data_IF_344345759065
#
_entry.id   IF_344345759065
#
_cell.length_a   1.000
_cell.length_b   1.000
_cell.length_c   1.000
_cell.angle_alpha   90.00
_cell.angle_beta   90.00
_cell.angle_gamma   90.00
#
_symmetry.space_group_name_H-M   'P 1'
#
loop_
_entity.id
_entity.type
_entity.pdbx_description
1 polymer ?
#
# COMPACT_ATOMS: atom_id res chain seq x y z
N UNK A 1 29.09 1.36 23.71
CA UNK A 1 28.25 1.86 22.60
C UNK A 1 26.88 1.09 22.73
N UNK A 2 26.16 2.01 22.81
CA UNK A 2 25.05 1.86 23.46
C UNK A 2 24.13 2.65 22.72
N UNK A 3 23.00 2.44 21.89
CA UNK A 3 21.61 2.72 21.64
C UNK A 3 21.13 3.70 21.87
N UNK A 4 20.91 4.83 21.77
CA UNK A 4 19.95 5.52 22.52
C UNK A 4 18.24 5.37 21.71
N UNK A 5 17.73 5.00 22.18
CA UNK A 5 16.18 4.94 21.79
C UNK A 5 15.55 5.88 22.05
N UNK A 6 14.68 6.72 21.12
CA UNK A 6 13.90 7.89 21.02
C UNK A 6 13.15 7.88 22.37
N UNK A 7 12.92 7.05 22.97
CA UNK A 7 12.05 6.83 24.38
C UNK A 7 12.58 7.92 25.81
N UNK A 8 13.74 8.24 25.56
CA UNK A 8 14.83 8.69 26.81
C UNK A 8 14.81 10.34 26.46
N UNK A 9 14.36 10.92 25.23
CA UNK A 9 14.23 12.33 25.02
C UNK A 9 13.07 13.13 25.55
N UNK A 10 12.00 12.62 25.92
CA UNK A 10 10.72 13.18 26.14
C UNK A 10 10.62 13.08 27.76
N UNK A 11 11.56 12.70 28.70
CA UNK A 11 11.60 12.85 30.40
C UNK A 11 12.01 13.80 31.23
N UNK A 12 13.12 14.88 30.44
CA UNK A 12 12.97 16.08 31.34
C UNK A 12 12.49 17.33 30.29
N UNK A 13 11.65 17.97 30.99
CA UNK A 13 11.22 19.53 30.25
C UNK A 13 10.01 19.87 30.87
N UNK A 14 10.04 20.78 32.27
CA UNK A 14 9.53 21.65 32.64
C UNK A 14 8.11 21.79 32.75
N UNK A 15 7.80 21.83 34.34
CA UNK A 15 6.34 21.68 34.90
C UNK A 15 5.68 23.51 34.19
N UNK A 16 4.88 23.71 33.86
CA UNK A 16 4.03 24.58 33.16
C UNK A 16 2.62 24.63 33.62
N UNK A 17 2.17 25.14 34.69
CA UNK A 17 0.69 24.67 35.00
C UNK A 17 0.06 25.82 34.26
N UNK A 18 -0.67 25.28 33.13
CA UNK A 18 -1.85 25.54 32.26
C UNK A 18 -3.41 25.08 33.09
N UNK A 19 -4.00 25.70 33.19
CA UNK A 19 -5.49 25.41 34.06
C UNK A 19 -6.27 25.17 32.61
N UNK A 20 -6.25 24.20 32.62
CA UNK A 20 -7.34 23.35 31.36
C UNK A 20 -9.08 23.40 31.93
N UNK A 21 -9.70 24.32 31.18
CA UNK A 21 -11.06 23.94 31.32
C UNK A 21 -11.36 22.74 31.36
N UNK A 22 -12.01 22.09 32.47
CA UNK A 22 -12.74 20.96 31.91
C UNK A 22 -14.18 21.31 31.52
N UNK A 23 -14.29 21.03 30.09
CA UNK A 23 -15.50 20.55 29.52
C UNK A 23 -15.78 19.51 29.61
N UNK A 24 -16.91 18.72 29.85
CA UNK A 24 -17.09 17.37 30.30
C UNK A 24 -18.28 17.39 29.12
N UNK A 25 -17.29 16.47 28.26
CA UNK A 25 -17.91 16.52 26.87
C UNK A 25 -18.66 15.33 27.44
N UNK A 26 -20.20 15.06 27.97
CA UNK A 26 -21.09 14.41 28.03
C UNK A 26 -21.51 13.21 26.51
N UNK A 27 -21.62 12.26 26.83
CA UNK A 27 -21.70 11.52 25.10
C UNK A 27 -22.91 10.99 25.05
N UNK A 28 -23.38 12.64 24.11
CA UNK A 28 -24.66 12.58 23.31
C UNK A 28 -24.87 11.38 21.83
N UNK A 29 -25.66 10.76 22.68
CA UNK A 29 -25.88 9.76 21.24
C UNK A 29 -26.30 10.91 19.88
N UNK A 30 -25.22 11.03 19.23
CA UNK A 30 -25.28 11.65 17.84
C UNK A 30 -26.03 10.93 16.88
N UNK A 31 -27.12 11.75 16.44
CA UNK A 31 -27.90 10.80 15.08
C UNK A 31 -27.31 10.18 14.60
N UNK A 32 -27.53 9.21 13.80
CA UNK A 32 -27.13 8.55 12.42
C UNK A 32 -26.85 9.25 11.75
N UNK A 33 -25.48 9.95 11.13
CA UNK A 33 -25.57 10.88 10.33
C UNK A 33 -25.83 9.75 8.96
N UNK A 34 -26.76 9.99 7.83
CA UNK A 34 -26.88 9.21 6.72
C UNK A 34 -25.85 9.49 6.23
N UNK A 35 -25.14 8.23 5.91
CA UNK A 35 -23.23 8.08 5.68
C UNK A 35 -23.03 8.29 4.22
N UNK A 36 -22.90 9.61 4.05
CA UNK A 36 -22.67 10.33 2.89
C UNK A 36 -20.90 10.69 2.50
N UNK A 37 -20.61 9.66 1.76
CA UNK A 37 -19.55 9.64 1.16
C UNK A 37 -19.12 10.58 0.33
N UNK A 38 -17.96 11.30 0.12
CA UNK A 38 -17.40 12.44 -0.75
C UNK A 38 -15.94 12.32 -1.08
N UNK A 39 -15.35 12.42 -2.22
CA UNK A 39 -14.43 12.61 -2.44
C UNK A 39 -13.93 14.31 -3.09
N UNK A 40 -12.93 15.11 -2.21
CA UNK A 40 -12.92 16.35 -2.60
C UNK A 40 -11.25 16.14 -3.37
N UNK A 41 -11.36 16.91 -4.00
CA UNK A 41 -9.97 16.78 -5.26
C UNK A 41 -9.03 17.67 -5.17
N UNK A 42 -7.61 17.64 -4.68
CA UNK A 42 -7.18 18.61 -4.06
C UNK A 42 -5.90 18.76 -4.94
N UNK A 43 -5.52 19.70 -5.58
CA UNK A 43 -3.99 20.12 -6.20
C UNK A 43 -3.25 20.92 -5.11
N UNK A 44 -2.12 20.05 -4.48
CA UNK A 44 -1.28 20.82 -3.73
C UNK A 44 -0.30 21.02 -4.51
N UNK A 45 0.39 22.23 -3.78
CA UNK A 45 1.86 22.69 -4.03
C UNK A 45 2.70 22.81 -5.65
N UNK A 46 2.18 23.74 -6.09
CA UNK A 46 2.32 23.80 -7.49
C UNK A 46 1.81 23.33 -8.38
N UNK A 47 1.23 22.30 -8.39
CA UNK A 47 0.74 21.37 -9.40
C UNK A 47 1.29 19.82 -9.26
N UNK A 48 2.43 19.89 -8.21
CA UNK A 48 3.17 18.84 -8.66
C UNK A 48 2.37 17.82 -7.78
N UNK A 49 1.70 17.30 -6.67
CA UNK A 49 0.62 16.27 -6.70
C UNK A 49 -0.82 16.71 -6.55
N UNK A 50 -1.21 15.83 -7.10
CA UNK A 50 -2.64 15.61 -6.68
C UNK A 50 -3.32 14.30 -5.60
N UNK A 51 -3.98 14.87 -4.75
CA UNK A 51 -4.22 14.05 -3.34
C UNK A 51 -6.37 14.44 -3.85
N UNK A 52 -6.46 13.10 -3.68
CA UNK A 52 -8.01 12.44 -3.42
C UNK A 52 -8.46 12.63 -2.37
N UNK A 53 -9.30 13.09 -1.34
CA UNK A 53 -9.63 12.58 -0.17
C UNK A 53 -10.65 12.14 -0.23
N UNK A 54 -10.73 10.95 0.24
CA UNK A 54 -12.25 9.70 0.55
C UNK A 54 -12.37 10.40 1.51
N UNK A 55 -13.54 10.62 1.43
CA UNK A 55 -14.40 10.64 3.19
C UNK A 55 -15.64 10.04 3.45
N UNK A 56 -15.79 9.73 4.90
CA UNK A 56 -17.34 9.16 5.17
C UNK A 56 -18.11 10.60 6.13
N UNK A 57 -18.85 11.26 5.22
CA UNK A 57 -19.52 12.31 6.55
C UNK A 57 -18.13 13.20 6.81
N UNK A 58 -18.07 14.15 7.96
CA UNK A 58 -16.33 15.08 7.97
C UNK A 58 -15.55 14.23 8.34
N UNK A 59 -15.35 12.58 8.12
CA UNK A 59 -14.40 11.53 8.61
C UNK A 59 -13.66 11.29 7.33
N UNK A 60 -12.22 11.53 7.90
CA UNK A 60 -11.22 11.14 6.77
C UNK A 60 -11.27 9.50 6.05
N UNK A 61 -11.24 8.75 5.59
CA UNK A 61 -10.71 7.07 5.74
C UNK A 61 -9.74 7.32 4.79
N UNK A 62 -9.56 7.96 3.72
CA UNK A 62 -7.64 7.62 2.96
C UNK A 62 -7.71 9.24 2.23
N UNK A 63 -6.44 8.73 1.51
CA UNK A 63 -6.50 9.68 0.39
C UNK A 63 -5.46 9.17 -0.89
N UNK A 64 -5.79 8.73 -1.71
CA UNK A 64 -5.16 8.68 -3.05
C UNK A 64 -3.98 9.87 -3.36
N UNK A 65 -3.10 9.87 -2.95
CA UNK A 65 -1.80 10.89 -3.61
C UNK A 65 -1.32 10.18 -4.59
N UNK A 66 -0.77 11.29 -5.13
CA UNK A 66 0.17 10.90 -6.58
C UNK A 66 0.68 12.01 -7.18
N UNK A 67 1.74 11.63 -8.30
CA UNK A 67 2.47 12.88 -8.75
C UNK A 67 1.31 13.17 -9.82
N UNK A 68 1.27 14.61 -10.08
CA UNK A 68 0.76 15.49 -11.26
C UNK A 68 1.68 16.20 -12.15
N UNK A 69 2.82 16.31 -11.47
CA UNK A 69 4.03 16.54 -12.71
C UNK A 69 5.36 15.81 -11.83
N UNK A 70 6.65 16.88 -12.50
CA UNK A 70 7.64 15.76 -12.20
C UNK A 70 8.05 15.55 -10.73
N UNK A 71 8.03 14.22 -10.63
CA UNK A 71 8.01 13.78 -9.02
C UNK A 71 8.96 14.31 -8.36
N UNK A 72 8.34 14.99 -7.22
CA UNK A 72 10.06 14.70 -6.08
C UNK A 72 10.30 12.71 -6.11
N UNK A 73 11.31 12.95 -5.67
CA UNK A 73 12.28 11.60 -5.85
C UNK A 73 11.38 10.92 -4.62
N UNK A 74 10.95 11.21 -3.87
CA UNK A 74 9.42 10.72 -2.95
C UNK A 74 8.47 10.01 -3.17
N UNK A 75 7.71 10.46 -4.19
CA UNK A 75 6.45 10.06 -4.64
C UNK A 75 6.22 9.97 -6.28
N UNK A 76 7.52 7.79 -6.68
CA UNK A 76 6.85 7.65 -8.08
C UNK A 76 5.75 7.18 -8.32
N UNK A 77 5.25 7.14 -7.20
CA UNK A 77 3.95 6.42 -7.52
C UNK A 77 2.48 6.71 -6.64
N UNK A 78 1.29 6.18 -7.11
CA UNK A 78 0.09 6.01 -6.15
C UNK A 78 0.11 5.50 -4.84
N UNK A 79 -0.05 6.01 -3.93
CA UNK A 79 -0.25 5.38 -2.59
C UNK A 79 -1.43 5.96 -2.22
N UNK A 80 -2.29 5.03 -0.97
CA UNK A 80 -3.36 5.04 -0.52
C UNK A 80 -2.93 5.59 1.14
N UNK A 81 -2.71 7.01 1.53
CA UNK A 81 -2.28 7.51 3.11
C UNK A 81 -3.02 8.90 3.10
N UNK A 82 -3.46 9.03 4.33
CA UNK A 82 -2.98 8.11 5.24
C UNK A 82 -4.06 7.00 5.39
N UNK A 83 -4.37 5.73 5.82
CA UNK A 83 -5.48 5.14 5.97
C UNK A 83 -6.15 4.88 7.76
N UNK A 84 -7.23 5.35 7.63
CA UNK A 84 -7.90 5.46 8.62
C UNK A 84 -8.79 4.34 9.32
N UNK A 85 -8.70 4.39 10.18
CA UNK A 85 -10.33 3.29 11.17
C UNK A 85 -11.16 4.31 11.24
N UNK A 86 -12.96 4.01 11.20
CA UNK A 86 -13.65 4.77 11.06
C UNK A 86 -13.60 5.34 12.29
N UNK A 87 -13.05 5.50 13.52
CA UNK A 87 -13.01 6.45 15.05
C UNK A 87 -11.91 7.36 14.09
N UNK A 88 -11.19 7.46 13.10
CA UNK A 88 -10.20 8.46 12.46
C UNK A 88 -9.23 7.77 13.38
N UNK A 89 -8.83 6.87 13.17
CA UNK A 89 -7.46 6.51 14.15
C UNK A 89 -6.65 5.97 12.88
N UNK A 90 -5.30 6.90 12.07
CA UNK A 90 -4.36 6.46 11.48
C UNK A 90 -3.63 5.18 11.50
N UNK A 91 -3.84 4.10 11.06
CA UNK A 91 -3.23 2.64 10.91
C UNK A 91 -2.51 2.59 9.96
N UNK A 92 -2.07 3.28 9.32
CA UNK A 92 -0.79 3.23 7.56
C UNK A 92 1.08 4.76 8.29
N UNK A 93 1.55 3.87 7.82
CA UNK A 93 2.73 4.74 7.54
C UNK A 93 3.21 5.62 6.27
N UNK A 94 3.73 6.40 5.77
CA UNK A 94 4.65 6.45 4.74
C UNK A 94 5.87 6.65 5.13
N UNK A 95 6.64 6.48 4.62
CA UNK A 95 8.60 6.74 5.06
C UNK A 95 9.20 5.41 5.89
N UNK A 96 10.02 4.87 5.14
CA UNK A 96 11.52 4.87 5.10
C UNK A 96 12.32 6.10 4.12
N UNK A 97 13.05 6.67 4.62
CA UNK A 97 14.05 7.97 3.92
C UNK A 97 13.85 7.46 2.22
N UNK A 98 14.44 6.40 1.70
CA UNK A 98 14.85 5.40 0.47
C UNK A 98 13.67 4.46 -0.19
N UNK A 99 13.09 3.97 0.59
CA UNK A 99 12.58 2.77 0.15
C UNK A 99 10.97 2.88 0.05
N UNK A 100 11.03 3.50 -1.69
CA UNK A 100 9.74 3.46 -1.39
C UNK A 100 8.89 2.17 -2.20
N UNK A 101 8.87 1.62 -2.11
CA UNK A 101 7.92 -0.11 -1.34
C UNK A 101 7.62 -0.08 0.02
N UNK A 102 7.94 0.84 1.44
CA UNK A 102 7.21 1.03 2.42
C UNK A 102 6.91 2.16 2.22
N UNK A 103 5.94 2.20 1.54
CA UNK A 103 4.60 2.85 1.54
C UNK A 103 3.44 2.77 1.95
N UNK A 104 2.38 3.40 2.24
CA UNK A 104 1.22 2.98 3.67
C UNK A 104 0.44 1.86 2.18
N UNK A 105 -0.39 2.17 1.59
CA UNK A 105 -1.51 0.90 0.73
C UNK A 105 -0.56 1.08 -0.26
N UNK A 106 0.67 0.42 -0.99
CA UNK A 106 0.79 0.85 -2.10
C UNK A 106 0.81 -0.25 -3.01
N UNK A 107 1.00 -0.35 -4.75
CA UNK A 107 1.25 -1.27 -5.59
C UNK A 107 2.40 -0.90 -6.73
N UNK A 108 3.31 -1.61 -7.00
CA UNK A 108 4.46 -1.32 -7.85
C UNK A 108 5.52 -3.13 -7.78
N UNK A 109 6.15 -2.88 -8.81
CA UNK A 109 7.07 -4.08 -8.79
C UNK A 109 8.37 -3.67 -9.17
N UNK A 110 9.14 -4.57 -8.49
CA UNK A 110 10.84 -4.20 -8.45
C UNK A 110 11.23 -4.11 -9.87
N UNK A 111 11.84 -5.30 -10.67
CA UNK A 111 12.78 -5.84 -11.68
C UNK A 111 11.19 -6.29 -12.99
N UNK A 112 11.20 -5.60 -13.79
CA UNK A 112 10.35 -5.77 -15.07
C UNK A 112 11.41 -6.04 -16.09
N UNK A 113 11.28 -7.26 -17.03
CA UNK A 113 12.20 -7.40 -18.13
C UNK A 113 11.06 -7.86 -19.43
N UNK A 114 11.61 -6.21 -20.41
CA UNK A 114 10.62 -6.59 -21.28
C UNK A 114 11.72 -6.96 -22.38
N UNK A 115 10.87 -7.92 -23.28
CA UNK A 115 10.95 -8.94 -24.44
C UNK A 115 11.76 -8.21 -25.31
N UNK A 116 13.20 -8.74 -25.80
CA UNK A 116 13.61 -7.88 -26.84
C UNK A 116 14.96 -6.49 -25.96
N UNK A 117 15.16 -6.66 -25.20
CA UNK A 117 15.45 -5.62 -24.34
C UNK A 117 16.97 -6.64 -23.67
N UNK A 118 17.91 -5.84 -23.35
CA UNK A 118 19.17 -6.53 -22.41
C UNK A 118 19.30 -6.27 -21.27
N UNK A 119 17.82 -5.83 -20.64
CA UNK A 119 18.30 -5.43 -19.23
C UNK A 119 16.52 -5.16 -18.87
N UNK A 120 16.31 -5.67 -17.12
CA UNK A 120 15.32 -5.49 -16.19
C UNK A 120 15.23 -4.20 -16.18
N UNK A 121 14.05 -3.54 -15.91
CA UNK A 121 13.49 -1.84 -15.70
C UNK A 121 13.59 -1.87 -13.88
N UNK A 122 13.99 -0.91 -13.44
CA UNK A 122 13.64 -1.18 -11.45
C UNK A 122 12.78 0.07 -11.38
N UNK A 123 11.27 -0.57 -10.82
CA UNK A 123 10.65 1.17 -10.76
C UNK A 123 10.39 0.56 -8.76
N UNK A 124 11.55 0.38 -8.10
CA UNK A 124 11.63 0.10 -7.00
C UNK A 124 12.84 1.18 -6.52
N UNK A 125 13.93 1.78 -7.69
CA UNK A 125 15.52 2.22 -7.58
C UNK A 125 15.21 3.73 -6.83
N UNK A 126 15.52 3.91 -6.14
CA UNK A 126 15.70 5.65 -5.62
C UNK A 126 17.43 6.06 -7.09
N UNK A 127 16.61 6.72 -7.70
CA UNK A 127 18.19 7.58 -8.34
C UNK A 127 17.77 8.90 -8.51
N UNK A 128 18.40 10.02 -7.98
CA UNK A 128 18.99 11.21 -8.97
C UNK A 128 19.97 10.59 -10.13
N UNK A 129 19.66 9.93 -11.22
CA UNK A 129 20.53 9.48 -12.32
C UNK A 129 21.97 8.53 -12.15
N UNK A 130 22.18 8.23 -13.08
CA UNK A 130 23.50 6.97 -12.65
C UNK A 130 24.75 8.54 -12.30
N UNK A 131 25.04 8.11 -10.93
CA UNK A 131 26.25 9.07 -10.16
C UNK A 131 27.43 8.08 -10.48
N UNK A 132 28.08 7.81 -11.29
CA UNK A 132 29.24 7.41 -11.50
C UNK A 132 30.11 7.09 -10.41
N UNK A 133 30.62 8.43 -10.25
CA UNK A 133 31.59 9.00 -8.80
C UNK A 133 30.73 8.37 -7.28
N UNK A 134 29.93 8.38 -7.34
CA UNK A 134 29.37 7.81 -5.72
C UNK A 134 29.23 6.12 -5.39
N UNK A 135 30.16 6.02 -4.48
CA UNK A 135 30.22 4.57 -3.95
C UNK A 135 28.55 4.29 -3.23
N UNK A 136 28.36 3.03 -3.62
CA UNK A 136 27.24 2.92 -3.06
C UNK A 136 28.41 1.64 -1.97
N UNK A 137 28.15 1.83 -0.37
CA UNK A 137 28.81 0.77 0.62
C UNK A 137 27.98 -0.06 0.78
N UNK A 138 26.78 -0.55 0.88
CA UNK A 138 25.68 -1.40 1.50
C UNK A 138 25.66 -2.59 0.53
N UNK A 139 25.73 -2.06 -0.90
CA UNK A 139 25.47 -2.84 -1.78
C UNK A 139 27.24 -3.60 -2.59
N UNK A 140 27.49 -5.22 -2.61
CA UNK A 140 28.59 -5.93 -2.42
C UNK A 140 28.54 -5.94 -4.41
N UNK A 141 27.88 -6.17 -4.85
CA UNK A 141 27.87 -7.15 -5.97
C UNK A 141 27.59 -5.52 -7.19
N UNK A 142 26.78 -4.76 -6.63
CA UNK A 142 26.54 -3.41 -7.57
C UNK A 142 26.31 -2.66 -7.13
N UNK A 143 26.36 -1.38 -7.61
CA UNK A 143 26.47 0.16 -7.02
C UNK A 143 24.97 0.77 -7.47
N UNK A 144 23.98 0.93 -6.76
CA UNK A 144 22.82 1.51 -6.72
C UNK A 144 22.92 2.74 -7.22
N UNK A 145 24.05 3.80 -6.52
CA UNK A 145 24.07 4.64 -7.95
C UNK A 145 24.74 5.29 -9.24
N UNK A 146 24.93 4.06 -9.79
CA UNK A 146 25.44 3.55 -11.60
C UNK A 146 24.89 3.33 -12.59
N UNK A 147 23.87 1.86 -11.84
CA UNK A 147 22.81 1.34 -12.58
C UNK A 147 21.89 2.25 -13.19
N UNK A 148 20.89 1.82 -14.33
CA UNK A 148 20.56 3.21 -15.15
C UNK A 148 18.90 3.84 -14.39
N UNK A 149 18.33 4.24 -14.80
CA UNK A 149 16.91 4.50 -14.66
C UNK A 149 15.69 4.13 -13.79
N UNK A 150 15.17 4.75 -12.95
CA UNK A 150 13.92 4.58 -11.91
C UNK A 150 12.94 4.44 -13.10
N UNK A 151 11.80 3.14 -12.99
CA UNK A 151 10.44 3.66 -13.68
C UNK A 151 9.96 4.32 -12.46
N UNK A 152 8.49 5.14 -13.25
CA UNK A 152 7.11 5.57 -12.98
C UNK A 152 6.08 4.82 -12.83
N UNK A 153 4.95 5.31 -11.81
CA UNK A 153 3.93 4.63 -12.23
C UNK A 153 3.20 6.34 -12.44
N UNK A 154 2.93 6.45 -13.52
CA UNK A 154 1.78 7.81 -13.86
C UNK A 154 0.77 7.49 -13.76
N UNK A 155 -0.39 7.96 -13.33
CA UNK A 155 -1.90 8.13 -13.43
C UNK A 155 -2.06 9.00 -15.03
N UNK A 156 -2.40 8.44 -15.83
CA UNK A 156 -3.13 8.70 -16.67
C UNK A 156 -4.88 9.56 -16.97
N UNK A 157 -5.38 8.77 -16.25
CA UNK A 157 -6.85 9.12 -16.04
C UNK A 157 -7.16 8.49 -14.53
N UNK A 158 -8.15 9.37 -13.80
CA UNK A 158 -8.22 9.21 -12.56
C UNK A 158 -9.88 9.45 -12.97
N UNK A 159 -10.92 8.56 -12.89
CA UNK A 159 -12.49 8.60 -12.56
C UNK A 159 -12.70 8.40 -11.22
N UNK A 160 -13.87 8.71 -10.59
CA UNK A 160 -14.54 7.79 -9.71
C UNK A 160 -16.42 8.11 -9.48
N UNK A 161 -16.97 7.38 -8.53
CA UNK A 161 -18.52 7.51 -8.34
C UNK A 161 -18.91 7.28 -7.13
N UNK A 162 -19.94 8.10 -6.74
CA UNK A 162 -20.16 7.99 -4.94
C UNK A 162 -21.13 7.54 -4.80
N UNK A 163 -21.28 6.69 -4.09
CA UNK A 163 -22.67 5.93 -4.34
C UNK A 163 -22.93 5.75 -2.15
N UNK A 164 -23.41 4.53 -2.13
CA UNK A 164 -23.19 4.03 -0.79
C UNK A 164 -22.14 3.70 -0.44
N UNK A 165 -21.17 3.90 -1.15
CA UNK A 165 -19.29 3.38 -1.41
C UNK A 165 -18.75 4.59 -2.56
N UNK A 166 -17.18 4.53 -2.35
CA UNK A 166 -16.12 5.50 -3.29
C UNK A 166 -15.82 4.31 -4.25
N UNK A 167 -16.24 4.42 -5.28
CA UNK A 167 -15.35 3.45 -6.51
C UNK A 167 -14.14 4.41 -7.04
N UNK A 168 -13.30 4.11 -7.01
CA UNK A 168 -12.04 5.12 -8.29
C UNK A 168 -11.99 3.82 -9.47
N UNK A 169 -11.72 4.72 -10.14
CA UNK A 169 -11.06 3.69 -11.45
C UNK A 169 -10.03 4.48 -12.16
N UNK A 170 -8.66 3.89 -12.12
CA UNK A 170 -7.10 4.21 -12.45
C UNK A 170 -6.88 4.05 -13.85
N UNK A 171 -6.40 4.73 -14.68
CA UNK A 171 -5.62 4.16 -15.79
C UNK A 171 -4.14 4.79 -15.74
N UNK A 172 -3.15 3.93 -14.95
CA UNK A 172 -2.10 4.18 -15.24
C UNK A 172 -1.11 3.80 -16.45
N UNK A 173 -0.04 4.53 -16.70
CA UNK A 173 1.20 4.24 -17.79
C UNK A 173 2.38 3.89 -16.36
N UNK A 174 3.38 2.70 -16.55
CA UNK A 174 4.05 2.43 -15.70
C UNK A 174 5.64 2.79 -17.40
N UNK A 175 6.39 4.04 -16.98
CA UNK A 175 7.10 4.23 -17.99
C UNK A 175 8.45 4.54 -17.26
N UNK A 176 9.54 4.31 -18.36
CA UNK A 176 10.80 4.34 -17.84
C UNK A 176 11.37 6.25 -17.71
N UNK A 177 12.35 6.11 -17.05
CA UNK A 177 12.44 7.58 -16.66
C UNK A 177 13.98 7.80 -17.46
N UNK A 178 14.40 8.84 -18.55
CA UNK A 178 15.50 9.17 -18.88
C UNK A 178 16.24 10.15 -18.01
N UNK A 179 17.23 10.44 -18.23
CA UNK A 179 18.39 11.20 -17.46
C UNK A 179 17.91 12.46 -17.42
N UNK A 180 16.80 12.94 -18.66
CA UNK A 180 16.68 14.69 -18.86
C UNK A 180 15.21 14.36 -19.03
N UNK A 181 14.52 13.59 -18.38
CA UNK A 181 12.78 13.54 -18.89
C UNK A 181 11.96 13.19 -17.66
N UNK A 182 11.14 13.68 -17.38
CA UNK A 182 9.84 13.63 -16.43
C UNK A 182 9.15 12.24 -16.73
N UNK A 183 9.00 11.90 -17.84
CA UNK A 183 8.68 10.60 -18.14
C UNK A 183 9.26 9.87 -19.27
N UNK A 184 8.91 8.95 -19.84
CA UNK A 184 9.35 7.97 -20.42
C UNK A 184 8.92 6.69 -21.58
N UNK A 185 9.45 5.88 -22.61
CA UNK A 185 8.61 4.94 -22.89
C UNK A 185 7.68 4.10 -22.38
N UNK A 186 6.49 3.90 -22.24
CA UNK A 186 5.30 3.20 -21.38
C UNK A 186 5.53 1.68 -21.88
N UNK A 187 5.85 0.84 -20.62
CA UNK A 187 6.22 -0.43 -20.36
C UNK A 187 5.04 -1.29 -19.64
N UNK A 188 4.20 -0.82 -19.20
CA UNK A 188 3.06 -1.61 -18.65
C UNK A 188 2.02 -0.39 -18.63
N UNK A 189 0.76 -1.24 -19.46
CA UNK A 189 -0.59 -0.37 -19.07
C UNK A 189 -1.09 -1.19 -18.16
N UNK A 190 -1.84 -0.14 -16.81
CA UNK A 190 -2.61 -0.90 -15.73
C UNK A 190 -3.86 -0.18 -15.79
N UNK A 191 -5.16 -0.89 -15.35
CA UNK A 191 -6.13 -0.41 -14.75
C UNK A 191 -6.29 -0.58 -13.23
N UNK A 192 -6.48 0.05 -12.50
CA UNK A 192 -6.97 -0.32 -11.16
C UNK A 192 -7.77 0.35 -10.81
N UNK A 193 -8.17 0.18 -9.70
CA UNK A 193 -9.88 0.46 -8.87
C UNK A 193 -9.76 -0.21 -7.97
N UNK A 194 -10.67 0.69 -7.35
CA UNK A 194 -10.58 1.11 -5.57
C UNK A 194 -12.12 0.74 -5.66
N UNK A 195 -12.56 0.16 -4.46
CA UNK A 195 -13.56 0.25 -3.37
C UNK A 195 -13.73 0.38 -2.36
N UNK A 196 -14.24 1.58 -1.64
CA UNK A 196 -14.04 1.93 -0.58
C UNK A 196 -15.27 2.17 0.47
N UNK A 197 -15.89 1.82 1.16
CA UNK A 197 -16.54 1.89 2.24
C UNK A 197 -16.27 1.26 3.66
N UNK A 198 -17.38 2.02 4.94
CA UNK A 198 -17.04 1.51 5.45
C UNK A 198 -18.50 0.78 6.26
N UNK A 199 -18.10 -0.05 7.31
CA UNK A 199 -19.07 -1.05 7.88
C UNK A 199 -18.79 -1.26 9.52
N UNK A 200 -19.25 -1.10 10.06
CA UNK A 200 -19.55 -1.11 11.65
C UNK A 200 -18.10 -0.01 11.94
N UNK A 201 -16.88 -1.25 12.83
CA UNK A 201 -15.81 -0.60 13.08
C UNK A 201 -14.79 -0.98 11.85
N UNK A 202 -14.93 -1.11 10.90
CA UNK A 202 -14.13 -0.95 9.77
C UNK A 202 -14.26 -0.14 8.92
N UNK A 203 -13.24 0.46 8.00
CA UNK A 203 -12.88 1.00 6.88
C UNK A 203 -12.25 -0.05 5.76
N UNK A 204 -13.03 -0.26 5.02
CA UNK A 204 -12.52 -1.52 3.91
C UNK A 204 -12.36 -0.98 2.16
N UNK A 205 -11.02 -1.40 1.79
CA UNK A 205 -10.64 -0.94 0.66
C UNK A 205 -10.35 -2.29 0.02
N UNK A 206 -11.07 -2.22 -1.24
CA UNK A 206 -10.90 -3.47 -2.20
C UNK A 206 -10.29 -2.51 -3.28
N UNK A 207 -8.78 -3.63 -3.74
CA UNK A 207 -7.70 -2.91 -4.54
C UNK A 207 -8.20 -4.26 -5.60
N UNK A 208 -7.78 -3.88 -6.62
CA UNK A 208 -8.00 -4.90 -8.07
C UNK A 208 -6.83 -4.04 -9.26
N UNK A 209 -6.37 -4.76 -10.15
CA UNK A 209 -5.36 -4.37 -10.75
C UNK A 209 -5.21 -5.21 -12.08
N UNK A 210 -5.15 -4.77 -13.18
CA UNK A 210 -4.31 -5.54 -14.27
C UNK A 210 -3.44 -4.79 -15.11
N UNK A 211 -2.68 -5.44 -15.10
CA UNK A 211 -1.06 -5.00 -15.33
C UNK A 211 -1.13 -5.73 -16.76
N UNK A 212 -0.97 -4.90 -18.07
CA UNK A 212 -0.99 -5.23 -19.39
C UNK A 212 0.26 -4.68 -19.96
N UNK A 213 0.97 -5.44 -20.90
CA UNK A 213 2.49 -5.12 -21.90
C UNK A 213 1.76 -3.86 -22.17
N UNK A 214 2.55 -2.64 -22.29
CA UNK A 214 2.08 -1.24 -23.46
C UNK A 214 2.43 -1.56 -24.73
N UNK A 215 3.53 -2.40 -25.29
CA UNK A 215 3.59 -2.99 -26.37
C UNK A 215 4.05 -4.70 -26.22
N UNK A 216 5.90 -4.82 -26.45
CA UNK A 216 5.91 -6.24 -26.20
C UNK A 216 5.56 -6.98 -24.55
N UNK A 217 5.67 -7.84 -24.87
CA UNK A 217 5.68 -9.07 -23.96
C UNK A 217 6.44 -8.70 -22.89
N UNK A 218 6.39 -8.91 -21.48
CA UNK A 218 7.31 -8.93 -20.20
C UNK A 218 7.21 -9.88 -19.22
N UNK A 219 8.14 -9.74 -18.53
CA UNK A 219 8.43 -10.98 -17.25
C UNK A 219 8.67 -9.55 -15.84
N UNK A 220 7.66 -10.06 -15.02
CA UNK A 220 7.79 -9.66 -13.91
C UNK A 220 8.87 -10.60 -13.09
N UNK A 221 9.84 -10.50 -13.04
CA UNK A 221 10.86 -10.85 -12.12
C UNK A 221 10.43 -11.39 -10.18
N UNK A 222 10.99 -12.37 -10.11
CA UNK A 222 10.83 -12.53 -8.47
C UNK A 222 11.26 -11.69 -7.70
N UNK A 223 10.29 -10.84 -6.84
CA UNK A 223 10.66 -9.83 -5.95
C UNK A 223 9.77 -10.21 -4.73
N UNK A 224 10.57 -10.14 -3.57
CA UNK A 224 9.45 -9.66 -1.83
C UNK A 224 8.81 -8.82 -1.79
N UNK A 225 9.09 -7.59 -2.71
CA UNK A 225 8.75 -6.39 -2.02
C UNK A 225 7.72 -5.99 -3.10
N UNK A 226 7.45 -6.60 -4.26
CA UNK A 226 5.99 -7.07 -5.12
C UNK A 226 4.76 -7.43 -4.61
N UNK A 227 3.56 -7.41 -4.51
CA UNK A 227 2.96 -6.37 -5.60
C UNK A 227 2.05 -5.57 -4.93
N UNK A 228 1.24 -5.95 -4.04
CA UNK A 228 0.55 -4.92 -3.55
C UNK A 228 0.76 -5.28 -2.23
N UNK A 229 1.17 -3.99 -1.33
CA UNK A 229 1.73 -3.79 0.00
C UNK A 229 1.14 -2.75 0.99
N UNK A 230 1.11 -2.86 2.44
CA UNK A 230 0.67 -2.42 3.90
C UNK A 230 2.18 -1.74 4.45
N UNK A 231 2.22 -0.49 4.84
CA UNK A 231 2.98 -0.31 5.61
C UNK A 231 2.31 0.04 6.90
N UNK A 232 2.42 -0.38 7.88
CA UNK A 232 1.69 0.01 9.16
C UNK A 232 2.48 1.07 9.84
N UNK A 233 1.33 2.13 10.70
CA UNK A 233 2.06 2.75 11.41
C UNK A 233 2.77 2.13 12.53
N UNK A 234 4.32 2.75 12.39
CA UNK A 234 5.63 2.24 13.49
C UNK A 234 4.39 1.87 15.13
N UNK A 235 3.40 2.84 15.43
CA UNK A 235 3.38 2.21 17.45
C UNK A 235 2.26 1.06 16.73
N UNK A 236 1.86 0.33 15.94
CA UNK A 236 1.20 -0.53 15.98
C UNK A 236 1.93 -1.92 15.10
N UNK A 237 3.12 -1.74 14.73
CA UNK A 237 4.37 -2.57 14.60
C UNK A 237 4.50 -3.42 15.50
N UNK A 238 4.60 -5.17 15.45
CA UNK A 238 5.44 -6.16 16.31
C UNK A 238 6.80 -5.28 17.37
N UNK A 239 7.52 -4.58 16.19
CA UNK A 239 8.74 -4.04 16.60
C UNK A 239 8.61 -2.60 17.80
N UNK A 240 7.76 -2.41 17.98
CA UNK A 240 7.02 -1.11 18.78
C UNK A 240 6.07 -1.66 19.87
N UNK A 241 5.69 -2.82 19.73
CA UNK A 241 5.05 -3.63 20.82
C UNK A 241 3.55 -3.47 20.54
N UNK A 242 3.39 -3.54 18.80
CA UNK A 242 1.82 -4.38 18.41
C UNK A 242 2.11 -5.27 18.51
N UNK A 243 1.44 -6.48 17.67
CA UNK A 243 1.03 -7.62 17.11
C UNK A 243 0.56 -7.93 15.67
N UNK A 244 1.25 -8.85 15.15
CA UNK A 244 1.02 -9.73 14.34
C UNK A 244 -0.27 -10.75 14.09
N UNK A 245 -1.14 -11.07 13.41
CA UNK A 245 -1.42 -12.24 13.55
C UNK A 245 -2.15 -13.36 12.22
N UNK A 246 -1.88 -14.13 11.82
CA UNK A 246 -2.90 -14.28 10.43
C UNK A 246 -3.89 -15.63 10.41
N UNK A 247 -4.19 -16.11 9.62
CA UNK A 247 -5.08 -17.07 9.67
C UNK A 247 -4.73 -18.83 9.58
N UNK A 248 -3.40 -18.86 9.87
CA UNK A 248 -2.82 -19.87 9.70
C UNK A 248 -2.61 -20.12 11.82
N UNK A 249 -3.24 -18.43 12.46
CA UNK A 249 -2.41 -19.16 13.55
C UNK A 249 -1.65 -18.80 14.38
N UNK A 250 -0.41 -17.79 13.38
CA UNK A 250 0.98 -17.86 13.72
C UNK A 250 0.87 -16.12 14.75
N UNK A 251 1.79 -16.15 15.29
CA UNK A 251 1.93 -14.84 16.01
C UNK A 251 3.25 -14.14 15.44
N UNK A 252 3.19 -13.17 15.45
CA UNK A 252 4.11 -12.24 14.71
C UNK A 252 5.15 -12.84 13.57
N UNK A 253 4.15 -13.04 12.38
CA UNK A 253 4.61 -13.97 11.06
C UNK A 253 5.95 -12.78 10.51
N UNK A 254 7.34 -13.42 10.41
CA UNK A 254 8.05 -12.50 9.67
C UNK A 254 8.88 -13.58 8.97
N UNK A 255 9.06 -12.87 7.01
CA UNK A 255 9.29 -13.77 6.66
C UNK A 255 8.35 -14.23 5.28
N UNK A 256 8.47 -14.85 4.40
CA UNK A 256 8.24 -15.50 3.29
C UNK A 256 7.16 -16.49 3.24
N UNK A 257 5.90 -16.34 2.93
CA UNK A 257 5.03 -17.41 3.08
C UNK A 257 3.94 -18.18 1.75
N UNK A 258 4.26 -18.91 1.11
CA UNK A 258 4.29 -19.16 -0.21
C UNK A 258 3.48 -20.82 -0.16
N UNK A 259 3.86 -21.17 0.36
CA UNK A 259 3.82 -23.24 0.65
C UNK A 259 2.05 -23.42 0.22
N UNK A 260 1.65 -24.52 -0.06
CA UNK A 260 0.34 -24.88 -0.03
C UNK A 260 -0.26 -25.93 1.24
N UNK A 261 0.93 -25.71 1.93
CA UNK A 261 0.94 -26.81 3.51
C UNK A 261 1.99 -26.45 4.26
N UNK A 262 2.14 -26.74 5.76
CA UNK A 262 3.15 -26.61 6.67
C UNK A 262 3.37 -25.76 7.09
N UNK A 263 4.40 -25.24 7.58
CA UNK A 263 5.12 -23.99 8.73
C UNK A 263 4.72 -22.34 7.62
N UNK A 264 5.03 -22.55 6.37
CA UNK A 264 5.55 -21.44 6.00
C UNK A 264 4.49 -21.26 4.63
N UNK A 265 3.24 -22.36 4.97
CA UNK A 265 1.80 -21.88 4.38
C UNK A 265 1.21 -20.53 4.07
N UNK A 266 0.91 -20.57 3.09
CA UNK A 266 0.33 -18.74 2.85
C UNK A 266 -0.82 -18.93 3.60
N UNK A 267 -1.19 -17.68 4.70
CA UNK A 267 -2.64 -17.45 5.29
C UNK A 267 -3.46 -16.85 4.42
N UNK A 268 -4.46 -16.84 4.02
CA UNK A 268 -5.60 -15.93 3.50
C UNK A 268 -5.49 -14.28 4.14
N UNK A 269 -4.98 -14.68 5.11
CA UNK A 269 -4.90 -12.88 5.67
C UNK A 269 -4.07 -12.69 6.57
N UNK A 270 -3.12 -11.40 6.75
CA UNK A 270 -2.37 -11.27 7.85
C UNK A 270 -3.09 -9.74 8.67
N UNK A 271 -3.30 -9.74 9.64
CA UNK A 271 -3.49 -8.46 10.90
C UNK A 271 -2.25 -8.23 11.39
N UNK A 272 -2.41 -6.61 11.41
CA UNK A 272 -1.77 -6.22 12.34
C UNK A 272 -2.07 -5.07 13.24
N UNK A 273 -2.17 -5.40 14.97
CA UNK A 273 -3.08 -4.79 16.04
C UNK A 273 -2.10 -4.16 16.58
N UNK A 274 -2.31 -2.77 17.58
CA UNK A 274 -1.55 -2.47 18.17
C UNK A 274 -2.68 -1.17 18.48
N UNK A 275 -1.69 -0.54 19.83
CA UNK A 275 -2.46 0.72 20.54
C UNK A 275 -1.62 2.32 19.76
N UNK A 276 -2.71 2.98 19.38
CA UNK A 276 -2.21 4.72 18.78
C UNK A 276 -2.89 5.61 20.21
N UNK A 277 -2.28 5.84 20.75
CA UNK A 277 -2.52 6.59 22.33
C UNK A 277 -3.17 5.59 22.65
N UNK A 278 -4.73 6.11 23.30
CA UNK A 278 -5.47 5.15 24.02
C UNK A 278 -6.41 4.64 23.79
N UNK A 279 -6.21 4.38 22.10
CA UNK A 279 -7.45 3.40 21.35
C UNK A 279 -6.17 2.01 20.65
N UNK A 280 -6.95 1.09 20.89
CA UNK A 280 -6.67 -0.28 19.94
C UNK A 280 -7.14 0.15 18.58
N UNK A 281 -6.08 -0.14 17.86
CA UNK A 281 -6.68 -0.21 16.18
C UNK A 281 -5.74 -0.96 15.36
N UNK A 282 -5.66 -1.79 14.38
CA UNK A 282 -5.19 -2.07 13.39
C UNK A 282 -5.58 -2.15 11.76
N UNK A 283 -4.85 -2.94 11.10
CA UNK A 283 -5.12 -3.13 9.68
C UNK A 283 -4.57 -4.45 9.19
N UNK A 284 -5.33 -5.19 8.49
CA UNK A 284 -5.71 -6.43 7.81
C UNK A 284 -5.65 -6.13 6.19
N UNK A 285 -4.81 -7.26 6.08
CA UNK A 285 -4.30 -7.58 4.41
C UNK A 285 -4.89 -9.19 4.10
N UNK A 286 -5.81 -8.98 3.24
CA UNK A 286 -6.24 -10.21 2.21
C UNK A 286 -5.85 -10.32 1.42
N UNK A 287 -6.25 -11.39 1.30
CA UNK A 287 -5.70 -12.97 -0.53
C UNK A 287 -6.99 -12.43 -1.05
N UNK A 288 -6.91 -12.70 -1.98
CA UNK A 288 -8.37 -13.48 -3.23
C UNK A 288 -7.68 -14.42 -3.53
N UNK A 289 -8.81 -15.91 -3.76
CA UNK A 289 -8.67 -17.13 -4.21
C UNK A 289 -8.40 -17.05 -5.81
N UNK A 290 -9.07 -16.18 -6.54
CA UNK A 290 -8.57 -16.00 -7.54
C UNK A 290 -7.39 -15.58 -8.22
N UNK A 291 -6.95 -15.09 -7.23
CA UNK A 291 -5.39 -14.35 -8.08
C UNK A 291 -4.52 -15.67 -8.53
N UNK A 292 -3.41 -15.32 -9.18
CA UNK A 292 -2.37 -16.39 -9.91
C UNK A 292 -1.96 -16.97 -8.89
N UNK A 293 -1.50 -16.21 -7.73
CA UNK A 293 -1.00 -17.09 -6.94
C UNK A 293 -0.97 -15.85 -5.24
N UNK A 294 -1.28 -16.35 -4.27
CA UNK A 294 -1.27 -15.67 -3.07
C UNK A 294 0.19 -16.19 -2.23
N UNK A 295 0.87 -15.38 -2.29
CA UNK A 295 2.49 -15.23 -1.55
C UNK A 295 2.45 -14.04 -0.59
N UNK A 296 2.65 -14.42 0.70
CA UNK A 296 2.94 -13.51 1.80
C UNK A 296 4.07 -13.14 1.79
N UNK A 297 4.89 -11.76 2.39
CA UNK A 297 6.05 -11.45 3.21
C UNK A 297 5.71 -10.49 3.97
N UNK A 298 6.00 -10.87 5.28
CA UNK A 298 5.38 -9.77 6.42
C UNK A 298 7.32 -9.75 7.02
N UNK A 299 7.03 -8.66 8.03
CA UNK A 299 8.37 -8.11 8.92
C UNK A 299 7.54 -7.44 10.06
N UNK A 300 8.31 -7.77 11.32
CA UNK A 300 8.22 -7.12 12.26
C UNK A 300 8.29 -5.68 12.48
N UNK A 301 8.84 -5.01 11.60
CA UNK A 301 8.46 -3.64 11.54
C UNK A 301 7.69 -3.27 10.72
N UNK A 302 6.37 -4.00 10.50
CA UNK A 302 5.41 -3.57 10.26
C UNK A 302 4.95 -2.86 8.61
N UNK A 303 5.58 -4.38 7.86
CA UNK A 303 5.39 -4.09 6.37
C UNK A 303 4.77 -5.84 6.25
N UNK A 304 3.54 -5.28 5.38
CA UNK A 304 2.89 -6.80 5.51
C UNK A 304 2.36 -6.73 3.30
N UNK A 305 2.89 -7.81 2.55
CA UNK A 305 3.23 -7.99 1.44
C UNK A 305 2.46 -8.80 0.57
N UNK A 306 1.09 -8.82 -0.30
CA UNK A 306 0.61 -9.71 -1.21
C UNK A 306 1.26 -10.03 -2.37
N UNK A 307 1.64 -10.81 -2.99
CA UNK A 307 2.49 -11.30 -4.38
C UNK A 307 2.35 -12.18 -5.09
N UNK A 308 1.87 -11.94 -6.66
CA UNK A 308 2.56 -13.42 -7.16
C UNK A 308 3.76 -13.49 -7.80
N UNK A 309 4.58 -12.80 -7.04
CA UNK A 309 5.89 -12.99 -7.86
C UNK A 309 7.17 -13.16 -6.40
N UNK A 310 7.00 -13.37 -5.56
CA UNK A 310 7.45 -13.55 -4.09
C UNK A 310 8.67 -14.77 -4.71
N UNK A 311 8.19 -15.53 -4.95
CA UNK A 311 9.69 -16.40 -5.67
C UNK A 311 9.85 -17.08 -6.61
N UNK A 312 8.76 -16.63 -7.51
CA UNK A 312 8.85 -16.78 -8.46
C UNK A 312 8.52 -15.35 -9.99
N UNK A 313 8.95 -15.50 -11.41
CA UNK A 313 8.89 -14.81 -12.11
C UNK A 313 7.13 -15.40 -12.35
N UNK A 314 6.56 -13.71 -13.35
CA UNK A 314 5.29 -14.05 -13.77
C UNK A 314 5.89 -13.17 -15.29
N UNK A 315 4.89 -14.45 -16.46
CA UNK A 315 5.22 -13.94 -17.71
C UNK A 315 3.71 -13.25 -17.83
N UNK A 316 3.45 -11.42 -18.41
CA UNK A 316 2.37 -11.07 -18.72
C UNK A 316 2.31 -11.11 -20.56
N UNK A 317 1.70 -11.36 -20.95
CA UNK A 317 1.70 -10.74 -22.60
C UNK A 317 -0.12 -10.23 -22.74
N UNK A 318 -0.25 -9.88 -23.94
CA UNK A 318 -1.95 -9.09 -24.47
C UNK A 318 -2.51 -9.86 -24.40
N UNK A 319 -2.57 -11.15 -24.86
CA UNK A 319 -3.81 -12.22 -24.43
C UNK A 319 -3.29 -13.01 -22.90
N UNK A 320 -2.73 -12.53 -22.32
CA UNK A 320 -2.42 -13.46 -20.42
C UNK A 320 -2.12 -11.91 -19.87
N UNK A 321 -3.12 -10.88 -19.67
CA UNK A 321 -2.61 -9.84 -18.37
C UNK A 321 -2.50 -9.95 -17.24
N UNK A 322 -1.84 -9.46 -16.46
CA UNK A 322 -1.84 -10.39 -14.89
C UNK A 322 -2.78 -9.43 -14.11
N UNK A 323 -3.96 -10.44 -13.41
CA UNK A 323 -5.09 -9.47 -12.71
C UNK A 323 -4.54 -10.13 -11.28
N UNK A 324 -5.21 -8.68 -10.66
CA UNK A 324 -4.64 -9.16 -9.04
C UNK A 324 -5.67 -8.40 -8.15
N UNK A 325 -5.93 -8.78 -7.29
CA UNK A 325 -6.67 -8.26 -5.72
C UNK A 325 -5.95 -8.95 -4.46
N UNK A 326 -6.63 -7.36 -4.09
CA UNK A 326 -6.15 -7.57 -2.35
C UNK A 326 -7.23 -6.71 -1.47
N UNK A 327 -7.54 -6.93 -0.53
CA UNK A 327 -8.69 -6.10 0.18
C UNK A 327 -7.26 -5.86 1.79
N UNK A 328 -8.01 -4.30 2.08
CA UNK A 328 -7.24 -3.67 3.61
C UNK A 328 -8.36 -3.51 4.07
N UNK A 329 -8.37 -3.78 5.50
CA UNK A 329 -9.47 -3.65 5.93
C UNK A 329 -8.20 -2.80 7.59
N UNK A 330 -9.11 -1.83 7.73
CA UNK A 330 -8.06 -0.95 9.13
C UNK A 330 -9.47 -0.83 10.13
N UNK A 331 -9.27 -1.28 11.40
CA UNK A 331 -10.62 -1.71 12.16
C UNK A 331 -10.24 -0.95 13.38
N UNK A 332 -11.38 -0.29 14.02
CA UNK A 332 -11.49 -0.06 15.39
C UNK A 332 -11.20 -1.38 16.16
N UNK A 333 -10.45 -1.27 16.95
CA UNK A 333 -10.44 -2.34 18.12
C UNK A 333 -9.28 -3.55 17.77
N UNK A 334 -9.32 -4.63 17.91
CA UNK A 334 -8.77 -5.63 17.60
C UNK A 334 -9.54 -6.79 16.93
N UNK A 335 -8.90 -7.26 15.62
CA UNK A 335 -9.86 -7.63 15.11
C UNK A 335 -9.89 -9.17 15.13
N UNK A 336 -10.77 -10.29 15.70
CA UNK A 336 -11.08 -11.09 15.76
C UNK A 336 -10.91 -12.19 14.06
N UNK A 337 -10.23 -13.68 15.02
CA UNK A 337 -9.46 -14.06 13.89
C UNK A 337 -11.12 -14.61 12.90
N UNK A 338 -12.26 -15.11 13.57
CA UNK A 338 -13.40 -15.59 12.73
C UNK A 338 -14.46 -14.25 12.36
N UNK A 339 -14.38 -13.15 12.47
CA UNK A 339 -14.34 -11.56 11.64
C UNK A 339 -13.39 -11.86 10.23
N UNK A 340 -12.09 -12.00 10.57
CA UNK A 340 -11.44 -12.09 9.42
C UNK A 340 -11.76 -12.92 8.21
N UNK A 341 -11.94 -13.88 8.87
CA UNK A 341 -12.48 -15.25 8.08
C UNK A 341 -13.80 -15.00 7.02
N UNK A 342 -14.61 -14.45 8.30
CA UNK A 342 -15.71 -13.72 7.56
C UNK A 342 -15.50 -12.62 6.41
N UNK A 343 -14.75 -11.58 6.50
CA UNK A 343 -13.99 -10.75 5.89
C UNK A 343 -13.39 -11.01 4.38
N UNK A 344 -12.84 -12.24 4.81
CA UNK A 344 -11.75 -13.13 3.55
C UNK A 344 -13.05 -13.75 2.69
N UNK A 345 -14.00 -14.24 3.03
CA UNK A 345 -14.69 -15.19 2.22
C UNK A 345 -15.65 -14.09 1.91
N UNK A 346 -16.14 -13.62 2.09
CA UNK A 346 -16.76 -12.13 1.04
C UNK A 346 -15.99 -11.46 0.41
N UNK A 347 -14.94 -11.16 0.61
CA UNK A 347 -14.12 -10.76 -0.21
C UNK A 347 -14.02 -11.82 -1.55
N UNK A 348 -13.95 -13.21 -0.83
CA UNK A 348 -13.43 -14.06 -2.20
C UNK A 348 -14.47 -14.36 -3.08
N UNK A 349 -16.14 -14.18 -2.37
CA UNK A 349 -16.85 -14.06 -3.78
C UNK A 349 -17.00 -12.71 -4.56
N UNK A 350 -15.93 -12.16 -4.53
CA UNK A 350 -16.45 -11.35 -5.46
C UNK A 350 -15.34 -11.47 -7.36
N UNK A 351 -16.64 -11.44 -7.98
CA UNK A 351 -15.74 -12.34 -8.96
C UNK A 351 -15.09 -10.69 -9.80
N UNK A 352 -13.97 -10.52 -9.52
CA UNK A 352 -12.89 -9.51 -9.85
C UNK A 352 -12.48 -9.34 -11.52
N UNK A 353 -12.18 -10.34 -11.95
CA UNK A 353 -11.88 -10.58 -13.53
C UNK A 353 -13.06 -10.17 -14.23
N UNK A 354 -14.47 -10.41 -13.76
CA UNK A 354 -15.17 -9.60 -15.07
C UNK A 354 -15.12 -8.27 -15.14
N UNK A 355 -14.73 -7.30 -13.82
CA UNK A 355 -14.38 -6.21 -14.07
C UNK A 355 -13.40 -5.66 -15.04
N UNK A 356 -12.62 -6.37 -15.70
CA UNK A 356 -11.76 -6.00 -16.84
C UNK A 356 -11.79 -6.22 -17.64
N UNK A 357 -13.08 -6.90 -18.36
CA UNK A 357 -13.72 -7.63 -19.52
C UNK A 357 -14.40 -6.56 -20.19
N UNK A 358 -15.40 -5.90 -19.19
CA UNK A 358 -16.54 -4.60 -19.75
C UNK A 358 -15.77 -3.51 -20.92
N UNK A 359 -14.86 -3.01 -20.84
CA UNK A 359 -14.27 -2.29 -21.21
C UNK A 359 -13.22 -2.43 -22.56
N UNK A 360 -13.18 -3.35 -23.19
CA UNK A 360 -12.57 -3.49 -24.63
C UNK A 360 -13.67 -3.10 -25.86
#
# INVERSE_FOLDING_TARGET
>A
MFELSRRNFLSQGAAGVSTAMLTSLTRGDAPVSEKKYAVVDEVAFRGQTRRLKLMQGDRYMAALIFPTDYPTHFRLKPELYPVCTPSGVPVTDTHQYCFIHHQSIMTGHGKVHVDGTDHAVDFYRQLPYPNTERIDKFHKTHNLFQMGPSGIQKIVKADWKVTDQIQLRLILDWQLRDKESSGGKSVISEQRRYKLFQRGPYTIIDQFTQLSPHSQSLTLKADRHSLMGVRVNDLIDPDDGGMMHDSEKRKNPDGNYWDISGNRKAPRWIDCTGRIGNQTAGIALFSHPNNTRNEFYSRGWGLMILSPTLGHDVRVTKDKPLQFAARFVAHDGALAGKTADELSDEFAAVDYRKMFETEK
#
